data_IF_308658467085
#
_entry.id   IF_308658467085
#
_cell.length_a   1.000
_cell.length_b   1.000
_cell.length_c   1.000
_cell.angle_alpha   90.00
_cell.angle_beta   90.00
_cell.angle_gamma   90.00
#
_symmetry.space_group_name_H-M   'P 1'
#
loop_
_entity.id
_entity.type
_entity.pdbx_description
1 polymer ?
#
# COMPACT_ATOMS: atom_id res chain seq x y z
N UNK A 1 9.53 -16.46 14.46
CA UNK A 1 8.87 -16.10 12.85
C UNK A 1 8.13 -14.68 13.43
N UNK A 2 7.87 -13.84 13.05
CA UNK A 2 7.13 -12.32 13.48
C UNK A 2 5.84 -12.21 14.04
N UNK A 3 5.10 -13.20 13.54
CA UNK A 3 3.29 -13.57 13.81
C UNK A 3 3.26 -14.87 14.90
N UNK A 4 4.42 -15.23 15.59
CA UNK A 4 4.28 -16.38 16.41
C UNK A 4 2.86 -16.51 17.66
N UNK A 5 2.75 -14.70 17.90
CA UNK A 5 1.85 -14.88 18.91
C UNK A 5 0.39 -13.37 18.30
N UNK A 6 0.40 -13.58 17.21
CA UNK A 6 -0.14 -13.04 16.82
C UNK A 6 -2.07 -14.04 16.00
N UNK A 7 -3.19 -13.22 16.44
CA UNK A 7 -4.02 -14.01 15.58
C UNK A 7 -4.27 -13.12 14.36
N UNK A 8 -4.00 -13.58 13.02
CA UNK A 8 -4.06 -13.55 12.01
C UNK A 8 -4.81 -14.54 10.86
N UNK A 9 -5.10 -13.95 9.92
CA UNK A 9 -5.57 -14.61 8.71
C UNK A 9 -4.93 -14.24 7.36
N UNK A 10 -4.26 -15.03 6.52
CA UNK A 10 -3.91 -14.97 5.31
C UNK A 10 -4.94 -14.84 4.20
N UNK A 11 -5.12 -13.86 2.98
CA UNK A 11 -6.11 -13.89 2.01
C UNK A 11 -5.06 -13.54 0.69
N UNK A 12 -5.46 -14.32 -0.10
CA UNK A 12 -4.91 -13.94 -1.31
C UNK A 12 -5.47 -12.63 -2.08
N UNK A 13 -4.76 -11.80 -2.91
CA UNK A 13 -5.10 -10.37 -3.45
C UNK A 13 -4.45 -10.36 -4.81
N UNK A 14 -5.78 -9.91 -5.84
CA UNK A 14 -5.23 -9.73 -7.13
C UNK A 14 -3.88 -8.50 -6.88
N UNK A 15 -3.01 -8.31 -7.65
CA UNK A 15 -2.03 -7.35 -7.56
C UNK A 15 -2.14 -5.65 -8.04
N UNK A 16 -2.93 -5.51 -8.26
CA UNK A 16 -4.23 -4.53 -8.53
C UNK A 16 -4.70 -4.05 -7.80
N UNK A 17 -5.15 -4.77 -7.09
CA UNK A 17 -5.75 -4.49 -5.32
C UNK A 17 -4.72 -4.37 -4.89
N UNK A 18 -3.63 -4.86 -5.04
CA UNK A 18 -2.67 -4.14 -3.26
C UNK A 18 -1.21 -3.02 -4.17
N UNK A 19 -2.20 -2.06 -4.90
CA UNK A 19 -0.96 -1.31 -5.35
C UNK A 19 -0.77 0.22 -4.32
N UNK A 20 -1.48 0.39 -3.19
CA UNK A 20 -0.52 0.91 -2.37
C UNK A 20 0.44 0.19 -1.32
N UNK A 21 0.49 -1.55 -1.09
CA UNK A 21 1.49 -1.87 -0.59
C UNK A 21 2.74 -2.12 -1.09
N UNK A 22 2.91 -2.29 -2.83
CA UNK A 22 4.05 -2.08 -4.32
C UNK A 22 4.54 -0.77 -3.86
N UNK A 23 3.44 0.35 -3.48
CA UNK A 23 4.00 2.10 -3.64
C UNK A 23 5.08 2.13 -2.98
N UNK A 24 4.19 1.74 -1.68
CA UNK A 24 4.94 1.66 0.01
C UNK A 24 6.39 0.96 -0.08
N UNK A 25 6.46 -0.42 -0.53
CA UNK A 25 7.56 -0.95 -0.51
C UNK A 25 8.34 -0.29 -1.57
N UNK A 26 8.21 0.33 -2.67
CA UNK A 26 8.98 0.72 -3.17
C UNK A 26 9.76 2.07 -2.94
N UNK A 27 9.22 2.69 -2.23
CA UNK A 27 9.07 4.23 -1.55
C UNK A 27 10.08 3.72 -0.33
N UNK A 28 9.73 2.97 0.45
CA UNK A 28 10.73 2.27 1.51
C UNK A 28 12.09 1.73 1.65
N UNK A 29 12.35 1.08 0.45
CA UNK A 29 13.62 0.86 -0.54
C UNK A 29 14.25 1.69 -0.61
N UNK A 30 14.35 3.31 -1.09
CA UNK A 30 14.83 4.32 -1.43
C UNK A 30 14.50 5.32 -0.22
N UNK A 31 13.78 5.25 1.09
CA UNK A 31 13.98 5.98 2.31
C UNK A 31 14.89 5.20 2.98
N UNK A 32 15.71 6.61 3.86
CA UNK A 32 16.85 5.72 4.34
C UNK A 32 16.23 5.50 6.45
N UNK A 33 15.56 6.19 6.57
CA UNK A 33 14.98 5.97 7.99
C UNK A 33 13.37 5.59 7.71
N UNK A 34 12.57 5.47 8.73
CA UNK A 34 10.97 5.77 9.07
C UNK A 34 10.59 7.15 8.43
N UNK A 35 9.56 6.78 7.93
CA UNK A 35 8.74 7.94 7.11
C UNK A 35 7.05 7.64 7.34
N UNK A 36 6.40 8.58 8.01
CA UNK A 36 4.68 8.51 8.65
C UNK A 36 4.26 9.52 7.21
N UNK A 37 3.13 9.06 6.70
CA UNK A 37 2.22 9.85 5.98
C UNK A 37 1.07 9.99 6.64
N UNK A 38 0.52 11.44 6.67
CA UNK A 38 -1.23 11.62 6.87
C UNK A 38 -2.11 11.85 6.10
N UNK A 39 -2.72 12.89 6.38
CA UNK A 39 -3.76 13.64 5.42
C UNK A 39 -3.74 14.58 5.21
N UNK A 40 -2.44 15.27 5.43
CA UNK A 40 -2.20 16.79 5.13
C UNK A 40 -0.19 16.39 3.89
N UNK A 41 0.18 15.28 4.35
CA UNK A 41 1.51 15.34 3.59
C UNK A 41 1.44 13.77 2.53
N UNK A 42 0.48 12.94 2.65
CA UNK A 42 0.50 11.66 1.70
C UNK A 42 0.26 12.33 0.16
N UNK A 43 1.30 11.61 -0.41
CA UNK A 43 1.80 11.78 -1.59
C UNK A 43 0.94 11.54 -2.89
N UNK A 44 0.66 12.64 -3.85
CA UNK A 44 -0.49 12.61 -4.76
C UNK A 44 -0.89 11.28 -5.09
N UNK A 45 0.42 10.36 -5.80
CA UNK A 45 0.00 8.85 -5.90
C UNK A 45 -0.39 8.28 -5.17
N UNK A 46 -0.55 8.04 -4.10
CA UNK A 46 -0.59 7.07 -2.68
C UNK A 46 -1.98 7.66 -2.42
N UNK A 47 -2.38 8.69 -1.90
CA UNK A 47 -3.76 9.09 -2.23
C UNK A 47 -4.97 9.00 -2.86
N UNK A 48 -4.39 8.54 -4.29
CA UNK A 48 -4.87 8.21 -5.70
C UNK A 48 -5.30 6.59 -5.41
N UNK A 49 -3.74 5.85 -4.89
CA UNK A 49 -4.34 4.76 -4.63
C UNK A 49 -5.30 4.00 -3.53
N UNK A 50 -5.26 4.62 -2.68
CA UNK A 50 -6.42 4.73 -1.33
C UNK A 50 -7.42 5.11 -1.63
N UNK A 51 -7.53 6.10 -2.71
CA UNK A 51 -9.38 6.29 -2.86
C UNK A 51 -9.84 5.06 -4.10
N UNK A 52 -8.88 4.83 -4.86
CA UNK A 52 -9.24 3.59 -5.46
C UNK A 52 -10.17 2.32 -4.57
N UNK A 53 -8.84 1.95 -3.87
CA UNK A 53 -9.14 1.14 -2.41
C UNK A 53 -10.17 1.09 -1.99
N UNK A 54 -10.40 2.85 -1.80
CA UNK A 54 -11.67 2.46 -0.58
C UNK A 54 -12.95 2.19 -1.00
N UNK A 55 -13.08 2.60 -2.88
CA UNK A 55 -14.09 2.64 -3.60
C UNK A 55 -14.36 1.07 -4.19
N UNK A 56 -13.45 -0.15 -3.90
CA UNK A 56 -13.16 -1.03 -4.81
C UNK A 56 -12.86 -0.96 -6.16
N UNK A 57 -12.32 -0.17 -6.55
CA UNK A 57 -11.41 -0.39 -8.16
C UNK A 57 -10.30 -0.49 -8.02
N UNK A 58 -10.07 -0.98 -9.06
CA UNK A 58 -8.02 -1.53 -9.34
C UNK A 58 -7.76 -0.67 -9.90
N UNK A 59 -6.34 -0.55 -9.22
CA UNK A 59 -5.59 0.04 -10.45
C UNK A 59 -4.94 -0.54 -11.71
N UNK A 60 -5.59 0.14 -12.76
CA UNK A 60 -5.43 0.09 -14.17
C UNK A 60 -3.84 0.73 -14.47
N UNK A 61 -3.19 -0.19 -14.88
CA UNK A 61 -1.95 0.28 -15.63
C UNK A 61 -1.79 -0.06 -17.27
N UNK A 62 -1.11 1.42 -17.65
CA UNK A 62 -2.12 0.96 -19.12
C UNK A 62 -0.01 0.40 -19.59
N UNK A 63 -0.11 -0.70 -20.14
CA UNK A 63 1.11 -1.69 -20.07
C UNK A 63 1.74 -0.98 -21.32
#
# INVERSE_FOLDING_TARGET
MLLFNLNYTINHIYREGNACADWLAKMGCIVPTLQEFDENNIPLMLRGLTRLDKIGLPYIRAS
#
